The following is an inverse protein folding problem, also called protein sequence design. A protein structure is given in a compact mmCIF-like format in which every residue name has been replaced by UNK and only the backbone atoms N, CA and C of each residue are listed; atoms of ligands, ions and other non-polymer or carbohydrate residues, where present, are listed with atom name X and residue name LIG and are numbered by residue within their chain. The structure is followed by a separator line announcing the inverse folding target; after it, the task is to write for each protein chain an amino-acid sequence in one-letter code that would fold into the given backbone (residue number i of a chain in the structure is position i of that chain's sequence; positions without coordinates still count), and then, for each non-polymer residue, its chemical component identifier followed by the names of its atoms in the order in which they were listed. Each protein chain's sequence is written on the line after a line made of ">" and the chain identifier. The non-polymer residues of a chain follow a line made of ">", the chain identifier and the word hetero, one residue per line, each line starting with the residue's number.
data_IF_424313032204
#
_entry.id   IF_424313032204
#
_cell.length_a   1.000
_cell.length_b   1.000
_cell.length_c   1.000
_cell.angle_alpha   90.00
_cell.angle_beta   90.00
_cell.angle_gamma   90.00
#
_symmetry.space_group_name_H-M   'P 1'
#
loop_
_entity.id
_entity.type
_entity.pdbx_description
1 polymer ?
#
# COMPACT_ATOMS: atom_id res chain seq x y z
N UNK A 1 -16.93 -15.08 31.53
CA UNK A 1 -15.06 -15.37 31.85
C UNK A 1 -14.14 -14.36 30.85
N UNK A 2 -13.68 -13.67 31.40
CA UNK A 2 -12.47 -13.47 30.34
C UNK A 2 -11.01 -13.76 31.16
N UNK A 3 -10.54 -14.69 30.23
CA UNK A 3 -9.18 -14.90 30.61
C UNK A 3 -8.29 -13.93 31.03
N UNK A 4 -7.49 -14.50 31.71
CA UNK A 4 -6.50 -13.58 33.32
C UNK A 4 -5.44 -13.03 32.45
N UNK A 5 -5.50 -12.89 30.53
CA UNK A 5 -4.13 -12.29 30.00
C UNK A 5 -5.29 -11.69 28.62
N UNK A 6 -5.46 -11.03 28.92
CA UNK A 6 -6.76 -10.13 27.86
C UNK A 6 -6.49 -9.78 26.55
N UNK A 7 -5.72 -10.70 25.82
CA UNK A 7 -5.58 -10.84 24.56
C UNK A 7 -6.26 -11.19 23.47
N UNK A 8 -7.38 -10.65 23.12
CA UNK A 8 -8.05 -11.04 21.95
C UNK A 8 -7.68 -11.89 20.79
N UNK A 9 -6.36 -11.60 20.53
CA UNK A 9 -5.55 -11.67 19.31
C UNK A 9 -4.68 -10.53 18.23
N UNK A 10 -4.27 -11.30 17.31
CA UNK A 10 -3.18 -10.26 16.86
C UNK A 10 -3.69 -9.47 15.96
N UNK A 11 -3.84 -8.33 16.14
CA UNK A 11 -3.86 -7.69 14.41
C UNK A 11 -2.39 -7.18 13.87
N UNK A 12 -2.07 -7.14 12.71
CA UNK A 12 -1.32 -7.05 11.69
C UNK A 12 -1.55 -5.63 11.40
N UNK A 13 -0.97 -4.71 11.88
CA UNK A 13 -1.44 -3.16 11.36
C UNK A 13 -0.06 -3.16 10.77
N UNK A 14 -0.32 -2.87 8.94
CA UNK A 14 0.81 -2.56 8.33
C UNK A 14 0.48 -1.34 8.04
N UNK A 15 1.32 -0.34 9.22
CA UNK A 15 1.39 1.09 9.25
C UNK A 15 2.56 0.78 7.89
N UNK A 16 2.19 1.74 7.52
CA UNK A 16 3.59 2.46 6.23
C UNK A 16 4.62 2.59 6.98
N UNK A 17 6.14 1.80 7.55
CA UNK A 17 6.70 2.86 7.14
C UNK A 17 7.61 3.91 6.31
N UNK A 18 7.02 4.97 6.15
CA UNK A 18 7.83 6.34 5.42
C UNK A 18 8.99 6.04 4.79
N UNK A 19 9.89 5.41 5.80
CA UNK A 19 11.40 5.52 5.52
C UNK A 19 12.00 4.47 4.64
N UNK A 20 11.50 3.34 4.21
CA UNK A 20 11.64 2.40 3.53
C UNK A 20 11.32 2.41 1.99
N UNK A 21 10.56 3.49 1.64
CA UNK A 21 9.91 3.37 0.14
C UNK A 21 10.39 4.77 -0.23
N UNK A 22 11.79 3.85 -1.36
CA UNK A 22 12.26 4.92 -2.75
C UNK A 22 10.98 5.54 -3.14
N UNK A 23 9.82 5.12 -3.27
CA UNK A 23 9.25 4.96 -4.52
C UNK A 23 9.19 4.33 -6.01
N UNK A 24 10.40 3.95 -6.31
CA UNK A 24 10.71 3.60 -7.22
C UNK A 24 10.05 2.10 -7.85
N UNK A 25 9.74 1.77 -9.18
CA UNK A 25 9.03 1.01 -9.65
C UNK A 25 10.21 -0.34 -9.72
N UNK A 26 9.74 -1.60 -9.66
CA UNK A 26 10.61 -2.75 -9.08
C UNK A 26 10.95 -3.35 -10.51
N UNK A 27 10.27 -3.08 -11.61
CA UNK A 27 10.87 -2.94 -13.22
C UNK A 27 11.51 -1.79 -13.77
N UNK A 28 11.55 -0.97 -13.21
CA UNK A 28 12.33 -0.04 -13.53
C UNK A 28 12.83 1.00 -12.49
N UNK A 29 13.96 0.84 -11.76
CA UNK A 29 14.12 2.04 -10.79
C UNK A 29 14.22 3.84 -11.08
N UNK A 30 14.29 3.71 -12.41
CA UNK A 30 14.35 5.29 -13.11
C UNK A 30 13.00 5.83 -13.10
N UNK A 31 12.03 5.02 -12.88
CA UNK A 31 10.20 5.67 -12.63
C UNK A 31 10.04 5.37 -10.88
N UNK A 32 9.75 6.34 -10.75
CA UNK A 32 9.64 6.83 -9.32
C UNK A 32 7.67 7.00 -8.96
N UNK A 33 6.98 6.66 -8.12
CA UNK A 33 6.05 7.53 -7.80
C UNK A 33 6.12 7.81 -5.69
N UNK A 34 6.97 8.90 -6.07
CA UNK A 34 7.46 8.83 -4.35
C UNK A 34 6.18 8.80 -3.32
N UNK A 35 6.09 8.43 -2.37
CA UNK A 35 5.20 8.66 -1.59
C UNK A 35 5.31 10.38 -1.02
N UNK A 36 5.71 10.65 -1.20
CA UNK A 36 6.55 12.41 -0.52
C UNK A 36 5.36 13.19 -1.35
N UNK A 37 4.54 12.77 -2.60
CA UNK A 37 3.76 13.21 -3.39
C UNK A 37 2.43 13.51 -2.56
N UNK A 38 1.72 12.57 -1.36
CA UNK A 38 0.79 12.70 -0.31
C UNK A 38 1.13 13.65 0.66
N UNK A 39 2.04 14.73 0.45
CA UNK A 39 2.27 15.64 1.86
C UNK A 39 1.96 17.12 0.73
N UNK A 40 1.79 16.82 -0.76
CA UNK A 40 1.80 18.43 -1.23
C UNK A 40 0.19 18.57 -1.05
N UNK A 41 -0.15 19.94 -0.61
CA UNK A 41 -0.81 20.38 -0.42
C UNK A 41 -2.27 20.57 -1.26
N UNK A 42 -1.83 20.68 -2.79
CA UNK A 42 -2.20 20.55 -4.23
C UNK A 42 -2.89 19.18 -4.72
N UNK A 43 -2.68 18.22 -3.98
CA UNK A 43 -2.52 16.19 -4.31
C UNK A 43 -3.56 15.71 -3.11
N UNK A 44 -3.67 16.69 -1.90
CA UNK A 44 -4.37 16.21 -0.88
C UNK A 44 -5.74 16.95 -0.92
N UNK A 45 -6.57 16.33 -0.33
CA UNK A 45 -7.53 17.06 0.40
C UNK A 45 -7.74 17.37 1.85
N UNK A 46 -8.44 18.25 2.50
CA UNK A 46 -8.52 18.68 3.72
C UNK A 46 -9.40 18.17 4.32
N UNK A 47 -9.92 17.13 5.23
CA UNK A 47 -11.02 16.67 5.72
C UNK A 47 -11.07 16.83 7.33
N UNK A 48 -11.66 18.02 7.95
CA UNK A 48 -12.07 18.51 9.21
C UNK A 48 -13.02 17.99 9.84
N UNK A 49 -12.55 17.48 10.81
CA UNK A 49 -13.41 16.49 11.59
C UNK A 49 -13.81 17.51 12.75
N UNK A 50 -15.19 18.12 13.71
CA UNK A 50 -14.61 18.75 14.68
C UNK A 50 -14.20 19.68 14.77
N UNK A 51 -13.54 20.04 13.95
CA UNK A 51 -12.86 21.78 13.73
C UNK A 51 -11.59 21.26 14.61
N UNK A 52 -11.12 20.09 15.21
CA UNK A 52 -9.76 19.71 16.13
C UNK A 52 -8.78 19.14 15.54
N UNK A 53 -9.46 17.82 14.43
CA UNK A 53 -9.21 16.88 13.97
C UNK A 53 -8.59 17.19 12.26
N UNK A 54 -7.51 17.67 11.71
CA UNK A 54 -7.21 17.55 9.88
C UNK A 54 -6.78 16.17 9.97
N UNK A 55 -7.39 15.75 8.70
CA UNK A 55 -6.94 14.63 8.25
C UNK A 55 -6.82 15.03 6.57
N UNK A 56 -5.23 14.88 6.13
CA UNK A 56 -5.13 14.93 4.99
C UNK A 56 -5.23 13.63 3.58
N UNK A 57 -6.16 14.00 3.30
CA UNK A 57 -6.67 12.58 2.18
C UNK A 57 -6.23 13.09 0.87
N UNK A 58 -5.18 11.66 -0.03
CA UNK A 58 -4.71 11.67 -0.84
C UNK A 58 -6.25 11.91 -2.05
N UNK A 59 -6.17 13.03 -2.92
CA UNK A 59 -6.61 13.00 -3.96
C UNK A 59 -6.58 11.34 -4.80
N UNK A 60 -8.23 11.62 -5.49
CA UNK A 60 -8.09 9.94 -5.94
C UNK A 60 -7.50 9.17 -6.78
N UNK A 61 -7.23 10.55 -7.60
CA UNK A 61 -5.90 10.05 -8.73
C UNK A 61 -4.66 9.69 -8.15
N UNK A 62 -4.18 10.05 -6.85
CA UNK A 62 -3.56 9.93 -6.55
C UNK A 62 -3.24 8.66 -5.89
N UNK A 63 -4.41 8.46 -5.22
CA UNK A 63 -4.62 6.78 -4.79
C UNK A 63 -4.45 5.77 -5.95
N UNK A 64 -4.73 6.24 -7.22
CA UNK A 64 -4.94 5.58 -8.23
C UNK A 64 -3.78 5.47 -8.85
N UNK A 65 -2.99 6.15 -8.71
CA UNK A 65 -0.93 6.10 -9.27
C UNK A 65 -0.89 4.78 -8.44
N UNK A 66 -1.15 5.14 -6.90
CA UNK A 66 -0.04 4.54 -6.02
C UNK A 66 -0.87 2.57 -6.18
N UNK A 67 -1.90 2.75 -7.11
CA UNK A 67 -2.62 1.00 -6.57
C UNK A 67 -2.35 1.06 -8.08
N UNK A 68 -2.06 1.66 -9.16
CA UNK A 68 -1.32 1.42 -10.09
C UNK A 68 0.21 0.49 -9.86
N UNK A 69 1.00 1.65 -9.56
CA UNK A 69 2.26 0.92 -8.95
C UNK A 69 2.35 -0.21 -8.12
N UNK A 70 1.38 -0.47 -7.31
CA UNK A 70 1.30 -1.61 -6.60
C UNK A 70 1.18 -2.75 -7.31
N UNK A 71 0.32 -2.45 -8.65
CA UNK A 71 -0.58 -3.84 -9.79
C UNK A 71 0.79 -3.88 -10.29
N UNK A 72 1.48 -2.83 -10.65
CA UNK A 72 2.95 -3.33 -11.76
C UNK A 72 3.83 -4.01 -10.92
N UNK A 73 4.30 -3.30 -9.59
CA UNK A 73 5.92 -4.22 -8.71
C UNK A 73 5.27 -5.28 -8.36
N UNK A 74 3.90 -5.80 -7.87
CA UNK A 74 3.32 -7.23 -7.74
C UNK A 74 3.44 -8.11 -9.39
N UNK A 75 2.71 -7.74 -10.56
CA UNK A 75 2.96 -8.37 -11.49
C UNK A 75 4.57 -9.11 -12.19
N UNK A 76 5.54 -7.58 -11.68
CA UNK A 76 6.93 -7.74 -12.18
C UNK A 76 7.60 -9.07 -10.88
N UNK A 77 7.16 -8.71 -9.97
CA UNK A 77 7.89 -9.76 -8.72
C UNK A 77 6.75 -11.14 -9.18
N UNK A 78 6.01 -11.26 -9.37
CA UNK A 78 5.62 -12.54 -9.30
C UNK A 78 5.88 -13.19 -11.16
N UNK A 79 6.53 -12.48 -11.97
CA UNK A 79 6.83 -12.79 -12.69
C UNK A 79 8.42 -13.08 -13.05
N UNK A 80 9.24 -12.79 -12.00
CA UNK A 80 10.77 -12.85 -12.41
C UNK A 80 10.72 -13.49 -10.88
N UNK A 81 10.24 -13.71 -9.76
CA UNK A 81 10.58 -13.74 -8.33
C UNK A 81 9.58 -14.88 -8.29
N UNK A 82 8.63 -15.47 -8.74
CA UNK A 82 7.58 -16.36 -7.86
C UNK A 82 8.07 -17.60 -7.91
N UNK A 83 8.91 -18.27 -8.93
CA UNK A 83 9.28 -19.47 -9.25
C UNK A 83 10.06 -19.29 -7.80
N UNK A 84 11.03 -18.47 -6.63
CA UNK A 84 11.64 -18.79 -5.90
C UNK A 84 10.64 -18.48 -4.26
N UNK A 85 9.12 -17.74 -4.78
CA UNK A 85 8.83 -17.99 -3.70
C UNK A 85 8.20 -18.91 -2.83
N UNK A 86 7.84 -19.26 -1.64
CA UNK A 86 6.78 -20.20 -1.09
C UNK A 86 5.85 -20.10 -1.90
N UNK A 87 5.02 -20.95 -1.75
CA UNK A 87 3.29 -21.41 -2.13
C UNK A 87 2.83 -20.47 -1.70
N UNK A 88 2.75 -20.58 -0.57
CA UNK A 88 1.78 -19.59 0.32
C UNK A 88 2.13 -17.81 -0.11
N UNK A 89 3.49 -17.32 -0.37
CA UNK A 89 3.51 -16.01 -0.26
C UNK A 89 3.39 -15.95 -1.65
N UNK A 90 3.43 -17.08 -2.75
CA UNK A 90 2.85 -16.68 -4.04
C UNK A 90 1.62 -16.24 -4.09
N UNK A 91 0.57 -17.43 -3.68
CA UNK A 91 -0.77 -17.20 -3.48
C UNK A 91 -1.46 -16.00 -2.90
N UNK A 92 -0.72 -15.44 -1.87
CA UNK A 92 -1.17 -13.78 -1.23
C UNK A 92 -0.77 -12.96 -2.14
N UNK A 93 0.78 -13.02 -2.95
CA UNK A 93 0.85 -12.10 -4.21
C UNK A 93 -0.20 -12.11 -5.57
N UNK A 94 -0.83 -13.14 -5.79
CA UNK A 94 -1.92 -13.45 -6.98
C UNK A 94 -2.98 -12.77 -6.28
N UNK A 95 -3.07 -12.80 -5.32
CA UNK A 95 -4.77 -12.63 -4.64
C UNK A 95 -4.66 -10.84 -4.24
N UNK A 96 -3.81 -10.42 -3.91
CA UNK A 96 -3.43 -8.87 -4.35
C UNK A 96 -3.30 -8.21 -5.29
N UNK A 97 -2.69 -8.87 -6.25
CA UNK A 97 -2.86 -8.27 -7.69
C UNK A 97 -4.31 -8.64 -8.28
N UNK A 98 -4.64 -9.72 -7.94
CA UNK A 98 -6.06 -9.52 -8.33
C UNK A 98 -7.31 -8.51 -8.10
N UNK A 99 -6.80 -7.82 -6.71
CA UNK A 99 -7.67 -6.60 -5.88
C UNK A 99 -6.96 -5.42 -6.26
N UNK A 100 -6.26 -5.77 -6.65
CA UNK A 100 -4.93 -4.21 -7.15
C UNK A 100 -6.00 -4.03 -8.54
N UNK A 101 -5.97 -4.90 -9.60
CA UNK A 101 -6.10 -5.13 -11.10
C UNK A 101 -7.66 -4.74 -10.87
N UNK A 102 -8.24 -5.19 -10.21
CA UNK A 102 -10.20 -4.74 -10.18
C UNK A 102 -10.93 -3.64 -9.95
N UNK A 103 -9.65 -2.79 -9.29
CA UNK A 103 -9.94 -1.08 -9.35
C UNK A 103 -9.06 -0.30 -9.98
N UNK A 104 -8.19 -1.39 -11.42
CA UNK A 104 -7.90 -0.29 -12.61
C UNK A 104 -8.80 -0.02 -13.40
#
# INVERSE_FOLDING_TARGET
>A
MLSESGVLGYIEIDVCTFEADTGSFHEDPNKMLPYALCNYPNLVKNVSFNERIAVYVPKKSLLFLHKLRAFRDRAFDLKTRGAIMSVERRQWMRTRLEKDGANL
#
